data_IF_814948047194
#
_entry.id   IF_814948047194
#
_cell.length_a   1.000
_cell.length_b   1.000
_cell.length_c   1.000
_cell.angle_alpha   90.00
_cell.angle_beta   90.00
_cell.angle_gamma   90.00
#
_symmetry.space_group_name_H-M   'P 1'
#
loop_
_entity.id
_entity.type
_entity.pdbx_description
1 polymer ?
#
# COMPACT_ATOMS: atom_id res chain seq x y z
N UNK A 1 24.04 8.97 -19.51
CA UNK A 1 22.96 8.18 -19.03
C UNK A 1 22.33 8.61 -18.97
N UNK A 2 21.79 8.28 -18.80
CA UNK A 2 20.82 8.73 -18.88
C UNK A 2 19.55 9.23 -18.61
N UNK A 3 19.07 8.61 -19.16
CA UNK A 3 18.12 8.87 -18.01
C UNK A 3 17.58 8.17 -17.47
N UNK A 4 18.04 6.74 -17.43
CA UNK A 4 18.28 5.90 -16.58
C UNK A 4 18.85 5.38 -15.80
N UNK A 5 18.38 5.64 -14.62
CA UNK A 5 19.72 6.12 -13.33
C UNK A 5 19.07 5.21 -12.03
N UNK A 6 19.66 4.00 -12.26
CA UNK A 6 19.86 3.06 -10.86
C UNK A 6 19.65 4.48 -9.67
N UNK A 7 18.71 4.42 -8.49
CA UNK A 7 19.08 5.04 -7.50
C UNK A 7 20.04 4.47 -6.97
N UNK A 8 20.30 3.35 -6.49
CA UNK A 8 21.66 3.57 -5.74
C UNK A 8 22.32 3.31 -6.06
N UNK A 9 22.90 3.55 -7.29
CA UNK A 9 24.01 3.70 -7.81
C UNK A 9 24.89 5.33 -8.25
N UNK A 10 23.37 5.77 -8.91
CA UNK A 10 23.60 7.31 -8.81
C UNK A 10 23.57 8.35 -7.04
N UNK A 11 23.02 7.46 -6.42
CA UNK A 11 23.14 8.19 -4.56
C UNK A 11 24.14 7.31 -3.94
N UNK A 12 24.69 6.39 -4.30
CA UNK A 12 25.52 5.57 -3.67
C UNK A 12 25.06 4.59 -2.04
N UNK A 13 23.93 4.44 -2.61
CA UNK A 13 22.33 4.12 -1.87
C UNK A 13 22.49 2.16 -2.11
N UNK A 14 23.08 1.78 -1.14
CA UNK A 14 23.20 -0.07 -0.90
C UNK A 14 21.48 -0.50 -1.57
N UNK A 15 21.63 -1.09 -2.68
CA UNK A 15 20.20 -2.19 -2.64
C UNK A 15 19.14 -2.60 -1.74
N UNK A 16 20.08 -2.99 -0.59
CA UNK A 16 18.82 -3.36 0.63
C UNK A 16 18.61 -2.29 1.12
N UNK A 17 19.07 -1.48 1.01
CA UNK A 17 18.49 -0.06 2.03
C UNK A 17 17.13 0.28 1.09
N UNK A 18 17.41 0.13 -0.26
CA UNK A 18 16.85 0.71 -1.24
C UNK A 18 15.20 -0.10 -0.93
N UNK A 19 15.39 -1.44 -1.31
CA UNK A 19 14.43 -2.18 -0.94
C UNK A 19 13.18 -1.90 0.49
N UNK A 20 14.57 -1.45 1.45
CA UNK A 20 13.68 -1.37 3.08
C UNK A 20 13.12 -0.52 2.90
N UNK A 21 13.54 1.16 2.05
CA UNK A 21 12.79 2.08 2.20
C UNK A 21 11.88 2.25 1.66
N UNK A 22 11.61 0.97 0.32
CA UNK A 22 10.14 0.70 -0.50
C UNK A 22 8.72 0.59 0.60
N UNK A 23 9.68 -1.15 1.65
CA UNK A 23 8.76 -1.83 2.84
C UNK A 23 8.64 -0.58 4.02
N UNK A 24 9.46 0.25 3.78
CA UNK A 24 8.98 1.15 4.84
C UNK A 24 8.08 2.13 4.58
N UNK A 25 7.93 2.47 3.05
CA UNK A 25 6.73 3.64 2.82
C UNK A 25 5.86 2.78 2.56
N UNK A 26 5.54 1.31 2.02
CA UNK A 26 4.57 0.78 2.26
C UNK A 26 3.55 0.69 3.74
N UNK A 27 4.61 0.19 4.44
CA UNK A 27 3.94 0.41 6.00
C UNK A 27 3.36 2.01 6.46
N UNK A 28 3.63 2.80 5.97
CA UNK A 28 3.64 4.38 6.00
C UNK A 28 2.07 4.63 5.45
N UNK A 29 2.44 4.32 4.20
CA UNK A 29 1.07 4.60 3.45
C UNK A 29 0.17 3.62 3.83
N UNK A 30 0.40 2.44 4.67
CA UNK A 30 -1.00 1.62 5.20
C UNK A 30 -1.51 2.25 6.49
N UNK A 31 -0.39 3.29 7.06
CA UNK A 31 -1.08 4.00 8.09
C UNK A 31 -1.87 4.76 7.87
N UNK A 32 -1.53 5.65 7.20
CA UNK A 32 -1.99 6.90 6.16
C UNK A 32 -3.82 6.21 5.66
N UNK A 33 -3.52 5.18 5.14
CA UNK A 33 -4.94 4.81 4.84
C UNK A 33 -5.14 4.34 5.61
N UNK A 34 -5.38 3.52 6.70
CA UNK A 34 -6.20 3.30 8.15
C UNK A 34 -6.74 4.76 8.59
N UNK A 35 -5.60 6.02 8.74
CA UNK A 35 -6.55 7.29 8.87
C UNK A 35 -7.26 7.88 8.91
N UNK A 36 -7.46 7.75 7.18
CA UNK A 36 -8.26 8.03 6.35
C UNK A 36 -9.57 7.32 6.24
N UNK A 37 -9.75 5.93 6.83
CA UNK A 37 -10.58 5.30 6.92
C UNK A 37 -11.56 5.61 8.03
N UNK A 38 -10.25 5.93 9.58
CA UNK A 38 -11.65 6.31 10.85
C UNK A 38 -11.77 7.97 10.53
N UNK A 39 -11.26 8.71 9.57
CA UNK A 39 -12.27 9.43 9.39
C UNK A 39 -13.38 9.86 7.97
N UNK A 40 -13.26 8.76 8.08
CA UNK A 40 -14.47 8.06 6.58
C UNK A 40 -14.41 8.88 5.05
N UNK A 41 -12.66 8.84 4.95
CA UNK A 41 -12.40 9.63 3.75
C UNK A 41 -11.68 8.23 2.67
N UNK A 42 -13.06 7.57 1.99
CA UNK A 42 -13.15 5.87 1.89
C UNK A 42 -11.81 6.63 0.24
N UNK A 43 -11.87 7.48 -0.43
CA UNK A 43 -11.68 7.57 -1.79
C UNK A 43 -10.04 7.83 -1.60
N UNK A 44 -9.71 8.68 -0.40
CA UNK A 44 -8.64 8.97 0.33
C UNK A 44 -7.82 7.83 -0.13
N UNK A 45 -8.39 6.50 0.88
CA UNK A 45 -8.11 5.26 1.78
C UNK A 45 -7.51 4.53 0.55
N UNK A 46 -8.70 4.41 -0.56
CA UNK A 46 -8.41 3.62 -1.82
C UNK A 46 -7.13 4.07 -2.50
N UNK A 47 -6.91 5.76 -2.57
CA UNK A 47 -5.79 5.99 -3.40
C UNK A 47 -4.40 5.37 -3.08
N UNK A 48 -4.33 5.52 -1.20
CA UNK A 48 -3.50 5.09 -0.66
C UNK A 48 -3.05 3.35 -1.22
N UNK A 49 -3.94 2.97 -1.19
CA UNK A 49 -4.07 1.62 -1.19
C UNK A 49 -3.65 1.06 -2.93
N UNK A 50 -3.51 2.17 -3.75
CA UNK A 50 -3.06 2.06 -4.96
C UNK A 50 -2.03 2.33 -4.92
N UNK A 51 -1.03 3.67 -4.27
CA UNK A 51 0.04 3.63 -4.26
C UNK A 51 0.91 2.53 -3.59
N UNK A 52 0.06 1.47 -2.63
CA UNK A 52 1.39 0.69 -1.89
C UNK A 52 1.22 -0.68 -3.25
N UNK A 53 0.48 -0.62 -3.70
CA UNK A 53 0.37 -1.57 -4.60
C UNK A 53 1.28 -1.59 -5.91
N UNK A 54 1.42 -0.05 -6.36
CA UNK A 54 2.56 0.21 -7.17
C UNK A 54 3.92 -0.32 -6.82
N UNK A 55 4.28 0.21 -4.89
CA UNK A 55 5.15 0.04 -4.46
C UNK A 55 6.19 -1.40 -4.60
N UNK A 56 4.61 -2.07 -4.19
CA UNK A 56 4.85 -3.69 -4.70
C UNK A 56 5.62 -4.20 -5.66
N UNK A 57 4.73 -3.30 -6.78
CA UNK A 57 5.06 -4.13 -8.15
C UNK A 57 6.39 -3.24 -8.42
N UNK A 58 7.13 -2.50 -8.06
CA UNK A 58 8.68 -1.87 -7.99
C UNK A 58 9.37 -3.06 -7.27
N UNK A 59 9.13 -3.35 -6.53
CA UNK A 59 9.31 -4.61 -5.56
C UNK A 59 10.20 -5.86 -6.41
N UNK A 60 8.40 -5.89 -6.68
CA UNK A 60 8.13 -7.43 -8.13
C UNK A 60 8.96 -7.03 -8.81
N UNK A 61 9.67 -6.45 -9.65
CA UNK A 61 10.55 -5.53 -10.84
C UNK A 61 12.21 -6.11 -10.44
N UNK A 62 12.31 -5.94 -9.09
CA UNK A 62 13.94 -5.99 -8.58
C UNK A 62 14.68 -7.65 -8.63
N UNK A 63 15.78 -7.61 -9.95
CA UNK A 63 15.76 -9.13 -9.33
C UNK A 63 17.77 -8.70 -9.09
N UNK A 64 17.84 -8.98 -7.93
CA UNK A 64 19.02 -8.72 -7.16
C UNK A 64 19.07 -10.28 -6.51
N UNK A 65 20.25 -10.99 -6.55
CA UNK A 65 20.90 -11.98 -5.49
C UNK A 65 20.66 -11.44 -4.18
N UNK A 66 20.03 -12.80 -3.58
CA UNK A 66 19.08 -12.74 -2.10
C UNK A 66 20.39 -12.01 -1.06
N UNK A 67 21.95 -12.39 -1.79
CA UNK A 67 22.83 -12.00 -0.42
C UNK A 67 23.33 -9.99 -0.92
N UNK A 68 22.44 -9.30 -1.40
CA UNK A 68 23.11 -8.63 -1.67
C UNK A 68 21.36 -7.51 -1.45
N UNK A 69 20.56 -8.11 -1.00
CA UNK A 69 19.25 -7.69 -1.17
C UNK A 69 18.78 -7.78 0.72
N UNK A 70 19.18 -8.73 1.51
CA UNK A 70 18.80 -9.02 2.60
C UNK A 70 17.81 -9.30 2.44
N UNK A 71 17.26 -10.24 1.86
CA UNK A 71 15.87 -11.29 1.49
C UNK A 71 14.91 -10.27 0.72
N UNK A 72 15.01 -9.95 -0.52
CA UNK A 72 13.80 -9.49 -1.56
C UNK A 72 13.12 -10.08 -1.16
N UNK A 73 12.78 -10.86 -1.66
CA UNK A 73 11.73 -12.19 -1.45
C UNK A 73 10.84 -11.94 0.08
N UNK A 74 11.89 -11.48 1.15
CA UNK A 74 10.63 -11.80 2.41
C UNK A 74 10.20 -10.35 2.30
N UNK A 75 10.71 -9.55 1.95
CA UNK A 75 10.37 -7.89 1.98
C UNK A 75 9.11 -7.86 0.82
N UNK A 76 9.10 -8.51 -0.26
CA UNK A 76 8.24 -8.25 -0.91
C UNK A 76 6.35 -9.28 -0.68
N UNK A 77 7.05 -10.57 0.46
CA UNK A 77 5.81 -11.20 1.00
C UNK A 77 5.44 -10.33 1.97
N UNK A 78 5.89 -9.32 3.04
CA UNK A 78 5.84 -8.53 3.85
C UNK A 78 4.72 -7.83 3.18
N UNK A 79 5.43 -7.40 1.90
CA UNK A 79 4.12 -5.95 1.31
C UNK A 79 3.11 -6.75 1.09
N UNK A 80 3.16 -7.64 0.21
CA UNK A 80 2.01 -8.37 -0.41
C UNK A 80 1.34 -8.70 0.73
N UNK A 81 1.47 -8.75 1.99
CA UNK A 81 0.51 -9.86 3.04
C UNK A 81 -0.05 -7.85 3.44
N UNK A 82 1.02 -6.81 3.82
CA UNK A 82 0.22 -6.01 4.49
C UNK A 82 -0.80 -5.44 3.51
N UNK A 83 -1.14 -5.41 1.98
CA UNK A 83 -1.43 -4.70 0.97
C UNK A 83 -2.81 -5.26 1.11
N UNK A 84 -3.05 -7.06 1.14
CA UNK A 84 -4.09 -7.57 1.33
C UNK A 84 -4.71 -7.38 2.17
N UNK A 85 -4.31 -6.90 3.44
CA UNK A 85 -5.00 -6.88 4.64
C UNK A 85 -5.70 -5.43 4.93
N UNK A 86 -4.44 -4.44 3.87
CA UNK A 86 -5.24 -2.79 3.57
C UNK A 86 -6.49 -3.18 2.91
N UNK A 87 -6.04 -3.84 1.83
CA UNK A 87 -7.06 -4.19 0.65
C UNK A 87 -8.94 -4.54 1.04
N UNK A 88 -8.29 -5.45 2.27
CA UNK A 88 -10.11 -6.29 2.98
C UNK A 88 -10.67 -4.85 3.70
N UNK A 89 -9.52 -3.68 4.46
CA UNK A 89 -9.93 -3.13 5.27
C UNK A 89 -10.82 -1.69 4.67
N UNK A 90 -9.99 -1.54 3.31
CA UNK A 90 -11.03 -0.74 2.58
C UNK A 90 -12.13 -1.21 1.64
N UNK A 91 -12.20 -2.36 1.36
CA UNK A 91 -13.62 -2.78 0.97
C UNK A 91 -14.55 -3.24 2.15
N UNK A 92 -14.21 -3.67 2.93
CA UNK A 92 -15.01 -3.87 4.30
C UNK A 92 -15.67 -2.17 4.73
N UNK A 93 -14.95 -1.35 4.16
CA UNK A 93 -15.31 0.03 4.66
C UNK A 93 -16.50 0.78 3.97
N UNK A 94 -16.01 0.43 2.74
CA UNK A 94 -16.75 0.68 1.35
C UNK A 94 -18.13 -0.04 1.79
N UNK A 95 -18.12 -0.93 1.57
CA UNK A 95 -19.50 -2.04 1.97
C UNK A 95 -20.01 -1.87 3.36
N UNK A 96 -19.62 -0.98 4.46
CA UNK A 96 -20.18 -0.70 5.48
C UNK A 96 -20.80 0.80 5.24
N UNK A 97 -20.06 1.51 4.54
CA UNK A 97 -20.82 2.64 4.37
C UNK A 97 -21.98 2.71 3.28
N UNK A 98 -21.73 2.16 2.55
CA UNK A 98 -23.14 1.15 1.70
C UNK A 98 -24.30 1.22 2.26
N UNK A 99 -24.19 -0.07 3.48
CA UNK A 99 -24.89 -0.68 4.00
C UNK A 99 -25.51 0.19 5.19
N UNK A 100 -24.76 1.30 5.39
CA UNK A 100 -25.09 2.75 6.01
C UNK A 100 -26.58 3.52 5.53
N UNK A 101 -25.70 3.37 4.37
CA UNK A 101 -26.80 4.61 3.34
C UNK A 101 -28.11 3.47 3.74
N UNK A 102 -28.12 2.53 3.24
CA UNK A 102 -29.43 1.39 3.15
C UNK A 102 -30.08 2.07 4.56
N UNK A 103 -29.52 1.32 5.54
CA UNK A 103 -30.21 1.39 6.83
C UNK A 103 -31.05 2.76 6.82
N UNK A 104 -29.97 4.15 6.07
CA UNK A 104 -31.04 5.39 6.40
C UNK A 104 -31.77 5.81 5.64
N UNK A 105 -32.44 5.19 4.56
CA UNK A 105 -33.05 5.20 3.69
C UNK A 105 -34.56 4.55 4.10
N UNK A 106 -34.40 3.62 4.72
CA UNK A 106 -35.00 2.40 5.69
C UNK A 106 -36.04 3.54 6.45
N UNK A 107 -35.20 3.78 7.17
CA UNK A 107 -35.78 4.79 8.42
C UNK A 107 -36.49 6.12 8.20
N UNK A 108 -35.94 6.91 6.84
CA UNK A 108 -36.58 7.42 6.26
C UNK A 108 -38.18 7.09 5.94
N UNK A 109 -37.89 6.42 5.06
CA UNK A 109 -39.69 5.89 4.40
C UNK A 109 -40.10 5.46 5.40
N UNK A 110 -39.98 4.60 6.74
CA UNK A 110 -40.82 4.27 7.88
C UNK A 110 -41.31 5.53 8.44
N UNK A 111 -40.72 6.97 8.28
CA UNK A 111 -41.29 8.18 9.21
C UNK A 111 -42.27 8.28 8.18
#
# INVERSE_FOLDING_TARGET
MNGIIEPFEKFDVHPSSYIQGIGDAIGEWRRKALDNLKNLELNNAESYLNIMEEGLGILNQLDYPDALTGGLRRYADNARGIIERTRSDVTNAFVNDALRDDISKIKKDEL
#
